data_IF_645990975667
#
_entry.id   IF_645990975667
#
_cell.length_a   1.000
_cell.length_b   1.000
_cell.length_c   1.000
_cell.angle_alpha   90.00
_cell.angle_beta   90.00
_cell.angle_gamma   90.00
#
_symmetry.space_group_name_H-M   'P 1'
#
loop_
_entity.id
_entity.type
_entity.pdbx_description
1 polymer ?
#
# COMPACT_ATOMS: atom_id res chain seq x y z
N UNK A 1 -0.06 -7.08 7.76
CA UNK A 1 -0.81 -7.35 6.61
C UNK A 1 -1.70 -8.74 6.51
N UNK A 2 -2.69 -8.10 6.12
CA UNK A 2 -3.83 -9.63 6.25
C UNK A 2 -3.34 -10.25 4.19
N UNK A 3 -2.72 -11.01 4.28
CA UNK A 3 -2.93 -11.37 2.94
C UNK A 3 -3.27 -12.96 2.71
N UNK A 4 -4.05 -13.61 3.92
CA UNK A 4 -4.73 -14.87 3.61
C UNK A 4 -5.74 -15.17 5.11
N UNK A 5 -7.14 -14.90 4.75
CA UNK A 5 -7.66 -14.53 6.40
C UNK A 5 -8.63 -15.85 6.00
N UNK A 6 -10.07 -16.26 7.06
CA UNK A 6 -10.86 -16.45 6.70
C UNK A 6 -11.96 -15.68 7.17
N UNK A 7 -12.93 -15.69 5.69
CA UNK A 7 -13.63 -14.66 5.47
C UNK A 7 -15.24 -14.93 5.66
N UNK A 8 -15.97 -14.12 5.94
CA UNK A 8 -17.30 -14.96 5.35
C UNK A 8 -17.92 -14.41 3.87
N UNK A 9 -18.39 -14.98 3.18
CA UNK A 9 -19.19 -14.76 1.97
C UNK A 9 -20.19 -14.02 2.56
N UNK A 10 -20.62 -12.30 1.88
CA UNK A 10 -21.46 -11.33 1.93
C UNK A 10 -22.45 -11.75 0.88
N UNK A 11 -22.29 -12.56 -0.39
CA UNK A 11 -23.35 -12.70 -1.35
C UNK A 11 -22.52 -13.05 -2.66
N UNK A 12 -23.63 -13.76 -2.95
CA UNK A 12 -23.14 -15.17 -4.17
C UNK A 12 -23.89 -14.33 -5.76
N UNK A 13 -23.42 -14.05 -6.80
CA UNK A 13 -24.13 -13.84 -7.89
C UNK A 13 -23.94 -14.52 -9.39
N UNK A 14 -25.29 -14.69 -10.10
CA UNK A 14 -25.03 -15.28 -11.04
C UNK A 14 -23.80 -14.78 -12.13
N UNK A 15 -22.53 -14.95 -12.88
CA UNK A 15 -21.73 -14.18 -13.83
C UNK A 15 -22.45 -13.84 -14.73
N UNK A 16 -23.25 -12.51 -15.19
CA UNK A 16 -23.87 -12.02 -15.94
C UNK A 16 -23.52 -12.56 -18.07
N UNK A 17 -21.66 -12.71 -17.93
CA UNK A 17 -21.49 -13.18 -19.32
C UNK A 17 -20.98 -14.32 -19.21
N UNK A 18 -21.53 -15.15 -18.35
CA UNK A 18 -20.64 -16.55 -18.05
C UNK A 18 -21.59 -17.48 -17.20
N UNK A 19 -21.66 -18.61 -17.99
CA UNK A 19 -22.80 -20.03 -17.82
C UNK A 19 -22.64 -20.85 -16.51
N UNK A 20 -21.14 -20.92 -16.42
CA UNK A 20 -20.32 -21.98 -15.55
C UNK A 20 -20.11 -21.01 -14.32
N UNK A 21 -19.55 -19.86 -14.04
CA UNK A 21 -19.44 -18.76 -13.51
C UNK A 21 -20.10 -17.85 -12.57
N UNK A 22 -19.35 -17.68 -11.25
CA UNK A 22 -20.53 -16.82 -10.17
C UNK A 22 -19.60 -15.33 -9.74
N UNK A 23 -19.71 -14.44 -9.52
CA UNK A 23 -19.54 -13.49 -8.75
C UNK A 23 -19.29 -13.78 -7.35
N UNK A 24 -18.65 -13.88 -6.52
CA UNK A 24 -18.49 -14.28 -5.02
C UNK A 24 -17.98 -12.75 -4.47
N UNK A 25 -19.16 -12.16 -3.48
CA UNK A 25 -18.44 -11.26 -3.00
C UNK A 25 -17.89 -11.01 -1.38
N UNK A 26 -17.12 -10.44 -0.93
CA UNK A 26 -16.28 -10.91 0.39
C UNK A 26 -15.68 -9.95 1.03
N UNK A 27 -15.28 -9.35 1.80
CA UNK A 27 -15.23 -7.62 2.34
C UNK A 27 -15.69 -6.94 1.38
N UNK A 28 -14.89 -5.92 0.95
CA UNK A 28 -14.97 -4.93 -0.34
C UNK A 28 -14.82 -5.65 -1.66
N UNK A 29 -14.71 -6.60 -1.30
CA UNK A 29 -13.39 -7.77 -2.89
C UNK A 29 -14.90 -8.26 -3.45
N UNK A 30 -14.97 -8.71 -5.13
CA UNK A 30 -15.43 -9.47 -5.91
C UNK A 30 -14.76 -9.80 -6.65
N UNK A 31 -14.48 -11.45 -6.54
CA UNK A 31 -14.10 -12.77 -6.71
C UNK A 31 -14.94 -13.73 -7.31
N UNK A 32 -14.23 -14.11 -9.07
CA UNK A 32 -14.89 -15.13 -10.23
C UNK A 32 -14.63 -16.33 -9.49
N UNK A 33 -15.76 -17.33 -8.96
CA UNK A 33 -15.25 -18.68 -9.10
C UNK A 33 -16.49 -19.53 -9.98
N UNK A 34 -15.73 -20.76 -9.83
CA UNK A 34 -16.96 -21.55 -10.60
C UNK A 34 -18.12 -22.08 -9.90
N UNK A 35 -19.66 -22.09 -11.24
CA UNK A 35 -20.60 -21.81 -10.71
C UNK A 35 -21.00 -22.58 -9.64
N UNK A 36 -21.81 -22.60 -8.03
CA UNK A 36 -22.28 -22.85 -7.44
C UNK A 36 -21.42 -23.99 -6.54
N UNK A 37 -20.81 -23.41 -6.46
CA UNK A 37 -19.45 -23.71 -5.44
C UNK A 37 -19.34 -23.21 -4.23
N UNK A 38 -19.80 -21.97 -3.56
CA UNK A 38 -19.74 -21.38 -2.54
C UNK A 38 -21.61 -20.82 -2.58
N UNK A 39 -21.88 -20.74 -1.29
CA UNK A 39 -23.08 -19.74 -0.55
C UNK A 39 -22.59 -18.69 -0.18
N UNK A 40 -23.73 -17.98 0.24
CA UNK A 40 -24.03 -16.63 0.58
C UNK A 40 -23.82 -17.43 2.99
N UNK A 41 -22.63 -16.20 2.85
CA UNK A 41 -22.59 -16.90 4.82
C UNK A 41 -21.89 -17.87 5.04
N UNK A 42 -21.33 -18.75 4.02
CA UNK A 42 -20.02 -19.47 4.01
C UNK A 42 -18.87 -18.86 4.46
N UNK A 43 -18.17 -19.80 5.04
CA UNK A 43 -16.27 -19.30 5.85
C UNK A 43 -15.82 -19.90 4.81
N UNK A 44 -15.02 -19.60 4.35
CA UNK A 44 -13.96 -19.45 3.07
C UNK A 44 -12.72 -18.57 3.68
N UNK A 45 -11.33 -19.47 3.28
CA UNK A 45 -10.25 -18.70 3.02
C UNK A 45 -10.50 -17.45 1.62
N UNK A 46 -10.00 -16.21 2.31
CA UNK A 46 -9.62 -15.53 1.18
C UNK A 46 -8.59 -14.96 1.03
N UNK A 47 -8.11 -15.06 0.04
CA UNK A 47 -6.32 -14.72 -0.20
C UNK A 47 -6.29 -13.39 -1.06
N UNK A 48 -5.42 -12.37 -0.33
CA UNK A 48 -5.52 -11.06 -0.58
C UNK A 48 -5.03 -11.02 -2.15
N UNK A 49 -5.24 -9.83 -3.21
CA UNK A 49 -4.24 -9.50 -3.66
C UNK A 49 -3.00 -8.72 -3.52
N UNK A 50 -1.99 -9.27 -3.89
CA UNK A 50 -0.64 -9.11 -3.66
C UNK A 50 0.02 -10.38 -2.68
N UNK A 51 -0.44 -11.51 -2.98
CA UNK A 51 -0.12 -12.69 -1.99
C UNK A 51 0.81 -13.46 -3.42
N UNK A 52 1.41 -13.90 -2.81
CA UNK A 52 2.57 -14.78 -3.61
C UNK A 52 1.74 -16.22 -2.68
N UNK A 53 1.24 -17.15 -3.77
CA UNK A 53 0.77 -18.38 -3.22
C UNK A 53 2.08 -19.42 -3.10
N UNK A 54 2.29 -20.46 -2.22
CA UNK A 54 3.29 -21.67 -2.69
C UNK A 54 3.27 -22.30 -3.72
N UNK A 55 4.26 -23.10 -4.45
CA UNK A 55 4.72 -23.43 -5.60
C UNK A 55 4.88 -25.18 -5.26
N UNK A 56 5.17 -25.53 -4.09
CA UNK A 56 4.77 -26.85 -3.87
C UNK A 56 3.63 -27.46 -3.16
N UNK A 57 2.81 -26.66 -2.98
CA UNK A 57 1.84 -27.08 -1.60
C UNK A 57 0.49 -27.57 -3.03
N UNK A 58 -0.32 -28.99 -2.90
CA UNK A 58 -1.13 -28.77 -3.30
C UNK A 58 -2.40 -28.76 -3.87
N UNK A 59 -2.86 -27.76 -2.96
CA UNK A 59 -4.18 -27.17 -2.43
C UNK A 59 -3.86 -25.95 -3.65
N UNK A 60 -2.63 -25.18 -3.88
CA UNK A 60 -2.32 -23.90 -4.51
C UNK A 60 -2.38 -24.00 -5.97
N UNK A 61 -2.14 -25.40 -6.37
CA UNK A 61 -1.91 -25.74 -7.73
C UNK A 61 -3.08 -25.16 -8.65
N UNK A 62 -4.29 -25.57 -8.38
CA UNK A 62 -5.15 -25.34 -9.39
C UNK A 62 -5.24 -23.19 -9.55
N UNK A 63 -4.67 -22.84 -8.88
CA UNK A 63 -4.98 -21.03 -8.93
C UNK A 63 -3.66 -20.90 -9.08
N UNK A 64 -2.26 -21.24 -9.35
CA UNK A 64 -0.98 -21.21 -9.62
C UNK A 64 -1.12 -20.15 -11.16
N UNK A 65 -1.87 -20.97 -11.88
CA UNK A 65 -2.04 -20.11 -13.60
C UNK A 65 -2.49 -18.76 -13.27
N UNK A 66 -3.24 -17.84 -12.33
CA UNK A 66 -3.85 -16.88 -12.42
C UNK A 66 -3.62 -15.75 -10.92
N UNK A 67 -2.48 -16.82 -10.77
CA UNK A 67 -1.94 -15.80 -9.24
C UNK A 67 -0.12 -15.75 -9.25
N UNK A 68 0.28 -15.79 -10.61
CA UNK A 68 1.86 -15.88 -10.91
C UNK A 68 2.16 -14.37 -11.71
N UNK A 69 3.32 -13.51 -10.92
CA UNK A 69 3.67 -14.24 -9.86
C UNK A 69 3.12 -13.65 -8.74
N UNK A 70 2.01 -13.23 -8.61
CA UNK A 70 1.33 -13.31 -7.55
C UNK A 70 -0.33 -12.50 -7.86
N UNK A 71 -1.12 -13.38 -7.06
CA UNK A 71 -2.93 -12.68 -7.11
C UNK A 71 -2.87 -11.20 -7.43
N UNK A 72 -3.41 -10.77 -8.25
CA UNK A 72 -3.81 -10.05 -8.70
C UNK A 72 -4.97 -9.74 -9.07
N UNK A 73 -5.34 -8.38 -9.41
CA UNK A 73 -7.13 -7.72 -10.37
C UNK A 73 -6.84 -8.58 -11.51
N UNK A 74 -7.96 -9.69 -11.90
CA UNK A 74 -8.28 -9.67 -13.38
C UNK A 74 -9.41 -9.25 -13.81
N UNK A 75 -9.74 -9.45 -15.57
CA UNK A 75 -10.92 -9.46 -15.37
C UNK A 75 -11.17 -10.43 -16.38
N UNK A 76 -12.60 -11.14 -15.82
CA UNK A 76 -12.95 -12.11 -16.54
C UNK A 76 -14.21 -12.07 -17.20
N UNK A 77 -14.39 -11.96 -18.94
CA UNK A 77 -15.70 -11.48 -19.21
C UNK A 77 -16.43 -10.49 -18.90
N UNK A 78 -16.01 -9.25 -19.05
CA UNK A 78 -16.02 -8.33 -18.37
C UNK A 78 -16.08 -8.11 -17.01
N UNK A 79 -16.14 -9.22 -16.16
CA UNK A 79 -16.10 -9.01 -14.79
C UNK A 79 -14.69 -8.82 -13.97
N UNK A 80 -14.74 -8.48 -12.55
CA UNK A 80 -13.35 -8.12 -12.04
C UNK A 80 -13.91 -9.40 -11.34
N UNK A 81 -12.53 -10.10 -11.23
CA UNK A 81 -11.74 -11.06 -10.17
C UNK A 81 -10.74 -10.66 -8.84
N UNK A 82 -11.06 -10.18 -8.07
CA UNK A 82 -9.38 -9.84 -7.10
C UNK A 82 -9.77 -10.56 -6.30
N UNK A 83 -8.48 -10.96 -5.95
CA UNK A 83 -8.07 -12.19 -4.84
C UNK A 83 -8.76 -13.80 -5.27
N UNK A 84 -8.40 -14.55 -4.02
CA UNK A 84 -9.10 -15.85 -4.62
C UNK A 84 -9.53 -16.63 -3.13
N UNK A 85 -10.70 -17.27 -3.21
CA UNK A 85 -11.40 -18.08 -1.98
C UNK A 85 -10.79 -19.45 -2.68
N UNK A 86 -10.36 -20.20 -1.59
CA UNK A 86 -10.61 -21.50 -0.78
C UNK A 86 -11.30 -22.08 -0.26
N UNK A 87 -12.06 -22.91 -0.36
CA UNK A 87 -12.97 -23.76 0.90
C UNK A 87 -12.12 -24.17 1.83
N UNK A 88 -12.96 -24.13 2.99
CA UNK A 88 -11.85 -24.37 4.34
C UNK A 88 -11.93 -25.90 4.28
N UNK A 89 -10.91 -26.40 4.41
CA UNK A 89 -10.12 -28.02 4.74
C UNK A 89 -11.17 -28.79 5.65
N UNK A 90 -11.40 -29.54 6.10
CA UNK A 90 -11.35 -30.56 7.34
C UNK A 90 -10.84 -30.15 8.24
N UNK A 91 -9.35 -29.98 8.25
CA UNK A 91 -8.68 -29.34 9.32
C UNK A 91 -8.78 -27.69 9.64
N UNK A 92 -9.12 -26.93 9.54
CA UNK A 92 -9.70 -25.46 9.18
C UNK A 92 -11.24 -25.39 9.94
N UNK A 93 -12.06 -26.23 10.13
CA UNK A 93 -13.24 -26.03 10.50
C UNK A 93 -13.73 -25.10 11.80
N UNK A 94 -12.42 -25.35 12.67
CA UNK A 94 -12.06 -24.63 13.64
C UNK A 94 -11.80 -23.34 13.84
N UNK A 95 -11.30 -22.78 12.73
CA UNK A 95 -10.54 -21.31 12.36
C UNK A 95 -11.91 -20.81 12.50
N UNK A 96 -11.92 -19.09 13.07
CA UNK A 96 -12.68 -18.27 12.99
C UNK A 96 -12.54 -16.97 11.93
N UNK A 97 -13.86 -16.66 11.55
CA UNK A 97 -13.72 -14.92 11.03
C UNK A 97 -13.06 -14.57 11.37
N UNK A 98 -12.07 -13.47 10.54
CA UNK A 98 -10.87 -12.76 11.27
C UNK A 98 -9.74 -12.92 11.55
N UNK A 99 -9.57 -14.80 11.30
CA UNK A 99 -8.20 -15.75 11.71
C UNK A 99 -7.33 -15.56 10.37
N UNK A 100 -5.81 -15.48 10.65
CA UNK A 100 -5.15 -15.62 9.52
C UNK A 100 -4.54 -16.72 9.56
N UNK A 101 -4.42 -17.38 8.54
CA UNK A 101 -3.62 -18.72 7.76
C UNK A 101 -2.78 -18.71 6.93
N UNK A 102 -2.29 -17.43 6.43
CA UNK A 102 -0.98 -17.06 5.74
C UNK A 102 0.20 -18.28 5.99
N UNK A 103 0.74 -17.84 6.99
CA UNK A 103 1.91 -19.10 7.82
C UNK A 103 1.39 -20.11 7.79
N UNK A 104 0.37 -20.89 7.82
CA UNK A 104 0.04 -22.34 7.69
C UNK A 104 0.21 -22.24 6.41
N UNK A 105 -0.54 -21.64 5.69
CA UNK A 105 -0.55 -21.85 4.51
C UNK A 105 0.68 -21.89 3.47
N UNK A 106 2.00 -21.10 3.91
CA UNK A 106 2.74 -20.70 2.94
C UNK A 106 2.34 -19.52 2.47
N UNK A 107 1.65 -18.72 2.63
CA UNK A 107 1.40 -17.70 1.78
C UNK A 107 2.44 -16.58 1.76
N UNK A 108 2.84 -15.75 1.09
CA UNK A 108 3.79 -14.62 1.29
C UNK A 108 3.43 -13.60 0.87
N UNK A 109 3.71 -12.46 1.00
CA UNK A 109 3.14 -11.15 0.76
C UNK A 109 4.50 -10.65 -0.52
N UNK A 110 3.74 -10.60 -1.57
CA UNK A 110 4.69 -9.84 -2.98
C UNK A 110 5.33 -9.02 -2.42
N UNK A 111 6.90 -8.95 -2.56
CA UNK A 111 7.81 -7.89 -2.79
C UNK A 111 8.40 -7.56 -4.11
N UNK A 112 8.44 -6.59 -4.63
CA UNK A 112 9.31 -6.47 -6.15
C UNK A 112 10.55 -6.81 -5.57
N UNK A 113 11.72 -7.06 -6.16
CA UNK A 113 12.76 -7.20 -5.82
C UNK A 113 13.54 -6.02 -6.02
N UNK A 114 14.15 -5.16 -4.87
CA UNK A 114 14.94 -4.24 -4.94
C UNK A 114 16.24 -4.45 -4.93
N UNK A 115 17.13 -4.52 -6.37
CA UNK A 115 18.65 -4.71 -6.33
C UNK A 115 19.13 -3.37 -4.89
N UNK A 116 19.72 -3.99 -4.12
CA UNK A 116 20.46 -3.46 -2.74
C UNK A 116 21.87 -3.64 -2.53
N UNK A 117 22.83 -3.21 -2.88
CA UNK A 117 24.27 -2.99 -2.13
C UNK A 117 23.81 -3.35 -0.47
N UNK A 118 24.33 -4.51 -0.03
CA UNK A 118 24.21 -5.03 1.56
C UNK A 118 25.35 -4.51 2.49
N UNK A 119 26.42 -3.67 1.57
CA UNK A 119 27.58 -2.82 2.52
C UNK A 119 26.65 -1.24 2.64
N UNK A 120 25.42 -1.12 2.17
CA UNK A 120 24.75 0.42 2.27
C UNK A 120 23.61 0.22 3.28
N UNK A 121 23.54 -0.84 3.84
CA UNK A 121 22.72 -1.06 4.92
C UNK A 121 22.82 -1.01 6.31
N UNK A 122 22.65 -0.32 7.33
CA UNK A 122 23.72 -0.03 8.53
C UNK A 122 22.43 -1.00 9.20
N UNK A 123 20.94 -1.75 9.05
CA UNK A 123 20.17 -2.10 10.10
C UNK A 123 18.75 -1.94 9.57
N UNK A 124 17.93 -2.50 10.47
CA UNK A 124 16.41 -2.16 10.37
C UNK A 124 16.17 -0.82 10.86
N UNK A 125 14.72 -1.00 10.52
CA UNK A 125 14.46 0.74 10.57
C UNK A 125 14.50 1.41 12.17
N UNK A 126 15.20 2.05 12.07
CA UNK A 126 15.33 2.83 13.53
C UNK A 126 14.32 3.22 14.31
N UNK A 127 14.39 3.50 15.85
CA UNK A 127 13.35 4.19 16.90
C UNK A 127 11.68 3.42 16.59
N UNK A 128 11.77 2.11 16.72
CA UNK A 128 10.60 1.43 16.34
C UNK A 128 9.98 2.80 14.79
N UNK A 129 10.07 2.86 14.11
CA UNK A 129 9.45 3.68 12.85
C UNK A 129 9.11 2.56 12.21
N UNK A 130 7.41 2.93 11.90
CA UNK A 130 6.55 1.68 11.12
C UNK A 130 7.00 1.69 10.08
N UNK A 131 6.71 0.54 9.56
CA UNK A 131 7.00 0.35 7.48
C UNK A 131 5.81 1.63 6.82
N UNK A 132 5.78 2.20 5.65
CA UNK A 132 4.53 2.71 5.53
C UNK A 132 3.30 2.37 4.35
N UNK A 133 2.91 0.88 5.25
CA UNK A 133 1.89 0.54 4.38
C UNK A 133 0.80 1.06 4.45
N UNK A 134 -0.19 1.41 3.65
CA UNK A 134 -1.55 1.55 2.77
C UNK A 134 -2.44 0.47 3.22
N UNK A 135 -3.33 0.20 3.97
CA UNK A 135 -4.64 -0.57 4.24
C UNK A 135 -5.48 -0.27 2.36
N UNK A 136 -5.66 -1.53 2.37
CA UNK A 136 -6.72 -1.29 1.15
C UNK A 136 -8.30 -0.75 1.25
N UNK A 137 -8.95 -0.37 0.27
CA UNK A 137 -10.27 0.36 0.84
C UNK A 137 -11.11 -0.91 1.06
N UNK A 138 -10.82 -1.68 0.11
CA UNK A 138 -11.86 -3.21 -0.30
C UNK A 138 -11.84 -4.00 1.52
N UNK A 139 -10.85 -3.45 2.40
CA UNK A 139 -10.61 -4.22 3.76
C UNK A 139 -11.86 -3.48 5.11
N UNK A 140 -12.47 -2.22 4.70
CA UNK A 140 -12.95 -1.17 5.40
C UNK A 140 -14.36 -1.83 5.40
N UNK A 141 -15.11 -2.22 4.56
CA UNK A 141 -16.30 -2.74 4.46
C UNK A 141 -17.35 -1.71 4.67
N UNK A 142 -17.92 -1.50 6.13
CA UNK A 142 -19.14 -0.50 6.74
C UNK A 142 -17.78 0.67 7.46
N UNK A 143 -16.68 0.40 7.82
CA UNK A 143 -15.96 1.03 8.61
C UNK A 143 -15.22 2.51 7.77
N UNK A 144 -15.89 3.10 6.48
CA UNK A 144 -15.46 3.70 6.13
C UNK A 144 -15.78 5.08 6.54
N UNK A 145 -15.03 6.28 6.41
CA UNK A 145 -15.67 7.47 6.67
C UNK A 145 -16.40 8.32 5.75
N UNK A 146 -17.36 7.66 5.45
CA UNK A 146 -18.75 7.80 4.14
C UNK A 146 -18.93 9.44 4.31
N UNK A 147 -19.07 10.14 3.43
CA UNK A 147 -19.14 11.81 3.29
C UNK A 147 -18.51 12.29 4.43
N UNK A 148 -17.10 11.84 4.62
CA UNK A 148 -16.40 13.11 5.02
C UNK A 148 -15.41 13.69 3.79
N UNK A 149 -14.59 14.92 4.30
CA UNK A 149 -14.06 15.49 3.32
C UNK A 149 -12.88 14.56 3.16
N UNK A 150 -12.16 14.72 2.53
CA UNK A 150 -10.69 13.64 2.03
C UNK A 150 -10.33 14.34 1.10
N UNK A 151 -8.83 14.40 1.39
CA UNK A 151 -7.63 14.40 0.40
C UNK A 151 -7.37 13.50 -0.36
N UNK A 152 -7.13 13.75 -2.06
CA UNK A 152 -6.37 12.44 -2.92
C UNK A 152 -5.67 12.64 -3.76
N UNK A 153 -4.43 11.88 -3.56
CA UNK A 153 -2.97 12.08 -3.48
C UNK A 153 -2.70 10.85 -4.54
N UNK A 154 -1.69 10.81 -5.27
CA UNK A 154 -1.59 10.35 -6.46
C UNK A 154 -0.88 9.20 -5.23
N UNK A 155 -1.08 7.87 -5.60
CA UNK A 155 -0.29 6.85 -5.68
C UNK A 155 0.78 6.55 -6.45
N UNK A 156 1.90 7.25 -6.18
CA UNK A 156 3.33 6.54 -7.34
C UNK A 156 4.05 5.48 -7.51
N UNK A 157 4.45 4.65 -8.03
CA UNK A 157 4.82 3.49 -8.47
C UNK A 157 6.19 3.68 -8.23
N UNK A 158 6.59 3.60 -7.02
CA UNK A 158 8.12 3.52 -7.16
C UNK A 158 8.85 2.88 -5.60
N UNK A 159 9.88 3.38 -4.90
CA UNK A 159 10.23 2.47 -3.61
C UNK A 159 10.17 3.29 -2.35
N UNK A 160 9.56 3.18 -1.30
CA UNK A 160 9.41 3.34 -0.24
C UNK A 160 11.06 4.40 0.44
N UNK A 161 11.15 5.73 0.61
CA UNK A 161 12.13 6.18 1.20
C UNK A 161 11.71 7.52 1.71
N UNK A 162 12.16 7.23 3.34
CA UNK A 162 11.72 8.05 4.46
C UNK A 162 13.33 8.68 4.69
N UNK A 163 13.01 10.12 5.19
CA UNK A 163 13.93 10.80 6.06
C UNK A 163 13.81 10.90 7.17
N UNK A 164 14.24 11.04 8.17
CA UNK A 164 14.00 11.35 9.28
C UNK A 164 14.94 11.94 10.53
N UNK A 165 14.82 12.85 11.60
CA UNK A 165 15.29 13.52 12.32
C UNK A 165 15.16 13.54 13.53
N UNK A 166 16.01 12.73 14.53
CA UNK A 166 15.53 12.88 16.22
C UNK A 166 16.21 13.85 16.76
N UNK A 167 15.36 14.83 17.11
CA UNK A 167 15.78 15.90 18.27
C UNK A 167 16.13 15.36 19.72
N UNK A 168 15.64 14.23 20.04
CA UNK A 168 16.70 14.19 21.03
C UNK A 168 18.01 13.40 21.11
N UNK A 169 17.90 12.45 20.03
CA UNK A 169 19.42 12.08 19.74
C UNK A 169 20.48 12.94 18.82
N UNK A 170 20.16 13.99 18.25
CA UNK A 170 20.75 15.17 17.28
C UNK A 170 20.97 14.13 16.35
N UNK A 171 20.32 13.65 15.24
CA UNK A 171 20.75 12.33 14.75
C UNK A 171 19.47 12.19 13.39
N UNK A 172 20.21 12.54 12.00
CA UNK A 172 19.63 12.52 10.63
C UNK A 172 19.76 11.26 10.40
N UNK A 173 18.81 10.94 9.46
CA UNK A 173 19.05 9.24 8.76
C UNK A 173 18.32 9.22 7.74
N UNK A 174 18.47 8.26 6.14
CA UNK A 174 17.76 7.57 5.43
C UNK A 174 17.07 6.54 5.88
N UNK A 175 16.20 6.03 5.47
CA UNK A 175 15.62 4.76 5.12
C UNK A 175 14.57 4.63 3.86
N UNK A 176 15.19 3.02 3.52
CA UNK A 176 14.27 2.36 2.48
C UNK A 176 12.71 1.95 3.14
N UNK A 177 12.19 0.87 2.77
CA UNK A 177 10.96 0.47 3.11
C UNK A 177 11.31 -0.51 4.09
N UNK A 178 12.42 -1.33 4.80
CA UNK A 178 12.63 -2.08 5.79
C UNK A 178 13.82 -1.97 6.49
N UNK A 179 14.91 -0.56 6.12
CA UNK A 179 16.42 -0.71 6.21
C UNK A 179 16.57 1.00 6.22
N UNK A 180 17.33 0.75 7.54
CA UNK A 180 18.68 1.94 7.39
C UNK A 180 19.85 2.56 6.45
N UNK A 181 20.12 3.40 5.73
CA UNK A 181 20.81 3.23 4.52
C UNK A 181 22.37 3.89 5.06
N UNK A 182 23.16 3.61 4.80
CA UNK A 182 24.49 4.22 4.91
C UNK A 182 24.59 5.54 4.24
N UNK A 183 24.56 6.67 4.61
CA UNK A 183 24.77 7.83 4.49
C UNK A 183 26.32 8.26 3.27
N UNK A 184 27.10 7.55 4.00
CA UNK A 184 28.12 7.23 3.68
C UNK A 184 28.60 6.73 2.06
N UNK A 185 27.55 6.24 1.91
CA UNK A 185 27.13 5.51 0.42
C UNK A 185 26.92 6.17 -0.88
N UNK A 186 27.51 6.12 -1.58
CA UNK A 186 26.59 6.41 -2.86
C UNK A 186 25.69 5.40 -3.36
N UNK A 187 24.19 6.11 -3.52
CA UNK A 187 22.93 5.11 -4.26
C UNK A 187 21.89 6.27 -4.15
N UNK A 188 20.77 5.26 -5.20
CA UNK A 188 19.83 5.94 -5.35
C UNK A 188 19.13 7.39 -4.19
N UNK A 189 18.70 6.30 -2.84
CA UNK A 189 18.45 7.15 -1.51
C UNK A 189 19.33 8.07 -1.12
N UNK A 190 20.64 7.77 -1.05
CA UNK A 190 21.52 8.47 -0.35
C UNK A 190 21.48 9.98 -1.25
N UNK A 191 21.41 9.86 -2.99
CA UNK A 191 21.73 10.30 -3.84
C UNK A 191 20.35 12.35 -3.96
N UNK A 192 19.60 11.52 -3.31
CA UNK A 192 17.81 12.75 -3.14
C UNK A 192 17.87 13.22 -1.86
N UNK A 193 19.09 12.91 -0.66
CA UNK A 193 19.45 13.75 0.55
C UNK A 193 20.09 15.41 -0.31
N UNK A 194 21.31 15.29 -0.71
CA UNK A 194 21.84 16.21 -1.49
C UNK A 194 21.05 17.03 -2.68
N UNK A 195 20.29 16.37 -3.21
CA UNK A 195 19.20 17.12 -4.19
C UNK A 195 18.27 17.58 -3.54
N UNK A 196 17.91 17.51 -2.71
CA UNK A 196 17.02 18.57 -2.05
C UNK A 196 17.02 18.71 -0.80
N UNK A 197 18.36 18.92 -0.29
CA UNK A 197 18.66 19.53 0.96
C UNK A 197 18.45 18.94 2.15
N UNK A 198 17.90 17.65 1.90
CA UNK A 198 16.59 17.15 3.11
C UNK A 198 17.54 17.44 4.84
N UNK A 199 18.91 16.88 4.46
CA UNK A 199 19.25 16.78 5.98
C UNK A 199 19.52 18.05 6.49
N UNK A 200 19.68 19.56 6.24
CA UNK A 200 20.34 20.79 6.59
C UNK A 200 18.61 21.03 6.53
N UNK A 201 17.60 21.27 5.84
CA UNK A 201 15.91 21.54 5.77
C UNK A 201 15.48 20.84 6.92
N UNK A 202 15.30 19.62 6.95
CA UNK A 202 14.44 18.55 8.00
C UNK A 202 15.63 19.01 9.48
N UNK A 203 16.87 19.47 9.84
CA UNK A 203 17.51 19.92 10.83
C UNK A 203 17.35 20.68 11.28
N UNK A 204 17.09 21.62 10.47
CA UNK A 204 16.78 23.04 11.43
C UNK A 204 15.15 23.00 11.41
N UNK A 205 14.25 22.78 10.68
CA UNK A 205 12.81 21.90 11.65
C UNK A 205 12.77 21.81 12.51
N UNK A 206 13.37 20.76 12.60
CA UNK A 206 13.24 19.83 14.02
C UNK A 206 14.08 20.66 15.01
N UNK A 207 14.91 20.84 15.07
CA UNK A 207 15.69 21.73 16.12
C UNK A 207 15.05 22.99 16.81
N UNK A 208 14.17 23.87 15.62
CA UNK A 208 13.45 24.88 15.70
C UNK A 208 12.15 24.38 16.92
N UNK A 209 12.03 23.79 16.44
CA UNK A 209 10.24 23.45 17.25
C UNK A 209 10.86 22.35 17.72
N UNK A 210 11.86 21.97 18.24
CA UNK A 210 12.17 20.85 19.63
C UNK A 210 11.46 19.48 18.96
N UNK A 211 11.13 18.86 17.93
CA UNK A 211 10.87 17.82 17.23
C UNK A 211 11.28 16.58 16.46
N UNK A 212 11.27 15.41 16.81
CA UNK A 212 11.21 14.53 15.91
C UNK A 212 10.40 13.74 14.92
N UNK A 213 11.01 13.83 13.41
CA UNK A 213 9.89 13.44 12.43
C UNK A 213 10.34 12.80 11.52
N UNK A 214 9.60 12.25 10.69
CA UNK A 214 9.88 11.00 9.51
C UNK A 214 9.11 11.65 8.25
N UNK A 215 10.16 12.63 7.60
CA UNK A 215 9.27 12.28 6.33
C UNK A 215 8.88 11.57 5.55
N UNK A 216 7.64 10.66 5.19
CA UNK A 216 8.17 9.67 4.49
C UNK A 216 7.78 9.76 3.13
N UNK A 217 8.29 9.24 1.99
CA UNK A 217 8.04 9.71 0.63
C UNK A 217 8.24 8.50 -0.60
N UNK A 218 7.91 8.79 -1.78
CA UNK A 218 8.32 7.57 -2.77
C UNK A 218 9.35 7.99 -3.48
N UNK A 219 10.54 7.66 -3.48
CA UNK A 219 11.45 7.17 -4.37
C UNK A 219 11.34 6.59 -6.19
N UNK A 220 11.30 7.74 -6.70
CA UNK A 220 10.99 7.11 -8.27
C UNK A 220 11.45 7.86 -9.52
N UNK A 221 11.34 7.41 -10.53
CA UNK A 221 12.57 7.32 -11.55
C UNK A 221 13.45 6.83 -11.82
N UNK A 222 14.59 7.08 -13.19
CA UNK A 222 16.03 5.96 -12.85
C UNK A 222 15.75 4.52 -13.01
N UNK A 223 14.77 4.24 -13.69
CA UNK A 223 14.46 3.04 -13.62
C UNK A 223 14.05 2.18 -12.54
N UNK A 224 13.49 2.68 -11.55
CA UNK A 224 12.95 2.42 -9.84
C UNK A 224 11.54 1.60 -10.69
N UNK A 225 10.93 0.30 -10.45
CA UNK A 225 9.73 -0.22 -10.17
C UNK A 225 9.86 -0.23 -12.40
N UNK A 226 10.51 -0.53 -13.16
CA UNK A 226 10.43 -0.38 -14.86
C UNK A 226 9.43 -1.45 -15.33
N UNK A 227 8.71 -1.29 -15.57
CA UNK A 227 7.71 -2.01 -16.34
C UNK A 227 6.57 -1.00 -17.34
N UNK A 228 5.93 -1.99 -18.54
CA UNK A 228 5.64 -0.47 -19.39
C UNK A 228 4.50 0.49 -19.18
N UNK A 229 3.16 -0.20 -18.18
CA UNK A 229 2.90 0.62 -17.60
C UNK A 229 2.92 1.61 -16.89
N UNK A 230 4.15 1.75 -15.99
CA UNK A 230 4.68 2.76 -14.93
C UNK A 230 5.35 3.63 -16.08
N UNK A 231 4.69 4.85 -16.04
CA UNK A 231 5.02 6.13 -16.48
C UNK A 231 6.20 6.76 -15.30
N UNK A 232 5.87 6.75 -14.25
CA UNK A 232 7.16 7.15 -13.35
C UNK A 232 8.61 6.58 -13.16
N UNK A 233 8.97 5.18 -13.68
CA UNK A 233 10.04 4.52 -13.73
C UNK A 233 10.58 5.45 -15.44
N UNK A 234 10.33 6.10 -16.14
CA UNK A 234 10.95 6.97 -17.20
C UNK A 234 11.53 8.17 -16.55
N UNK A 235 11.06 8.73 -16.03
CA UNK A 235 11.41 10.22 -15.54
C UNK A 235 12.66 10.43 -14.90
N UNK A 236 13.33 11.55 -14.48
CA UNK A 236 14.81 11.41 -13.44
C UNK A 236 14.62 10.91 -12.39
N UNK A 237 15.28 10.71 -11.51
CA UNK A 237 15.32 9.87 -10.38
C UNK A 237 14.82 11.09 -9.67
N UNK A 238 13.77 11.33 -8.56
CA UNK A 238 13.37 11.73 -8.17
C UNK A 238 12.16 11.39 -6.49
N UNK A 239 11.69 12.41 -5.82
CA UNK A 239 11.78 11.60 -4.48
C UNK A 239 10.36 12.77 -3.66
N UNK A 240 9.20 12.23 -3.13
CA UNK A 240 7.97 13.26 -3.31
C UNK A 240 7.66 12.61 -2.09
N UNK A 241 7.05 14.02 -0.74
CA UNK A 241 6.84 12.91 0.38
C UNK A 241 5.15 12.85 0.36
N UNK A 242 4.58 11.72 0.88
CA UNK A 242 3.54 11.59 0.99
C UNK A 242 2.74 11.87 2.38
N UNK A 243 3.34 11.62 3.20
CA UNK A 243 2.86 10.90 4.85
C UNK A 243 4.46 12.31 5.88
N UNK A 244 3.94 12.39 6.95
CA UNK A 244 4.84 13.15 8.24
C UNK A 244 4.37 12.04 9.33
N UNK A 245 5.36 11.42 9.97
CA UNK A 245 5.53 10.67 11.09
C UNK A 245 6.10 11.57 12.48
N UNK A 246 5.41 11.39 13.55
CA UNK A 246 6.05 12.19 14.71
C UNK A 246 6.43 10.90 15.54
N UNK A 247 7.64 10.93 15.83
CA UNK A 247 8.06 9.74 16.71
C UNK A 247 8.75 10.53 17.99
N UNK A 248 9.40 9.67 19.12
CA UNK A 248 10.37 10.40 20.12
C UNK A 248 11.39 9.22 20.37
N UNK A 249 12.43 9.53 20.10
CA UNK A 249 13.40 8.51 20.20
C UNK A 249 14.13 7.87 21.60
N UNK A 250 13.44 8.55 22.80
CA UNK A 250 13.69 7.78 23.66
C UNK A 250 12.63 7.42 24.38
N UNK A 251 11.72 6.71 24.17
CA UNK A 251 10.68 6.10 24.59
C UNK A 251 9.91 5.29 23.42
N UNK A 252 10.38 5.12 22.29
CA UNK A 252 10.06 4.48 20.73
C UNK A 252 8.34 4.76 20.27
N UNK A 253 7.70 5.54 20.74
CA UNK A 253 6.40 6.27 20.86
C UNK A 253 6.10 7.01 19.37
N UNK A 254 5.41 7.16 18.34
CA UNK A 254 5.19 8.02 17.63
C UNK A 254 3.55 7.51 17.48
N UNK A 255 3.56 8.97 16.11
CA UNK A 255 2.14 8.45 15.06
C UNK A 255 2.20 9.24 14.26
N UNK A 256 1.45 8.66 13.23
CA UNK A 256 1.21 9.67 11.63
C UNK A 256 0.64 11.20 12.06
N UNK A 257 1.28 12.33 11.47
CA UNK A 257 0.12 13.58 11.45
C UNK A 257 -1.33 13.01 10.97
N UNK A 258 -1.87 14.34 11.30
CA UNK A 258 -3.76 14.21 10.53
C UNK A 258 -3.78 15.41 10.24
N UNK A 259 -4.99 15.20 9.24
CA UNK A 259 -5.35 16.09 8.49
C UNK A 259 -5.90 17.28 9.35
N UNK A 260 -6.53 16.82 9.84
CA UNK A 260 -7.48 17.69 10.97
C UNK A 260 -6.64 18.60 11.88
N UNK A 261 -5.37 18.07 12.89
CA UNK A 261 -5.08 17.94 13.74
C UNK A 261 -3.73 18.71 14.16
N UNK A 262 -2.95 18.37 13.02
CA UNK A 262 -1.52 18.24 13.04
C UNK A 262 -1.41 19.62 12.88
N UNK A 263 -1.97 20.61 11.65
CA UNK A 263 -1.72 21.83 11.16
C UNK A 263 -0.72 22.18 9.90
N UNK A 264 0.31 22.72 10.65
CA UNK A 264 1.70 22.51 9.41
C UNK A 264 2.08 21.26 9.51
N UNK A 265 2.08 20.27 10.29
CA UNK A 265 3.21 19.26 10.07
C UNK A 265 2.21 18.57 9.31
N UNK A 266 0.63 18.31 8.80
CA UNK A 266 0.52 17.84 7.75
C UNK A 266 0.91 17.88 6.43
N UNK A 267 1.27 16.63 5.98
CA UNK A 267 2.38 16.70 4.80
C UNK A 267 2.38 17.29 3.53
N UNK A 268 1.29 18.02 3.29
CA UNK A 268 1.78 19.03 2.15
C UNK A 268 1.54 20.12 2.65
N UNK A 269 1.15 20.92 3.70
CA UNK A 269 1.40 21.82 4.55
C UNK A 269 3.13 21.83 4.86
N UNK A 270 3.64 20.79 5.31
CA UNK A 270 4.87 20.76 5.45
C UNK A 270 5.64 20.54 4.40
N UNK A 271 5.57 20.04 3.31
CA UNK A 271 5.93 20.20 1.80
C UNK A 271 6.07 21.52 1.74
N UNK A 272 5.19 22.07 1.33
CA UNK A 272 4.94 23.46 0.94
C UNK A 272 5.75 24.22 1.78
N UNK A 273 5.80 24.37 3.05
CA UNK A 273 6.88 25.46 3.97
C UNK A 273 8.03 25.03 3.56
N UNK A 274 8.64 23.78 3.67
CA UNK A 274 10.02 23.51 3.66
C UNK A 274 10.61 23.88 2.06
N UNK A 275 9.90 23.85 0.86
CA UNK A 275 9.59 23.81 -0.53
C UNK A 275 10.05 22.81 -0.91
N UNK A 276 9.60 21.17 -0.23
CA UNK A 276 9.81 19.96 -0.80
C UNK A 276 8.83 19.28 -1.40
N UNK A 277 9.40 18.45 -2.55
CA UNK A 277 8.21 18.29 -3.58
C UNK A 277 6.97 16.94 -2.91
N UNK A 278 5.87 17.34 -2.72
CA UNK A 278 4.74 16.95 -2.42
C UNK A 278 4.68 15.31 -3.70
N UNK A 279 3.68 14.22 -3.23
CA UNK A 279 3.24 13.28 -4.12
C UNK A 279 2.05 13.96 -4.92
N UNK A 280 1.33 14.49 -6.46
CA UNK A 280 0.61 14.88 -6.86
C UNK A 280 -0.64 14.86 -6.25
N UNK A 281 -1.60 16.38 -5.81
CA UNK A 281 -2.78 16.12 -5.26
C UNK A 281 -3.49 16.20 -6.53
N UNK A 282 -4.59 15.40 -6.62
CA UNK A 282 -5.52 14.71 -7.79
C UNK A 282 -6.56 15.50 -7.22
N UNK A 283 -6.85 15.59 -5.82
CA UNK A 283 -8.48 16.51 -5.69
C UNK A 283 -8.17 16.79 -4.01
N UNK A 284 -8.57 17.91 -3.65
CA UNK A 284 -8.59 18.47 -2.12
C UNK A 284 -9.90 18.51 -1.88
N UNK A 285 -10.31 18.02 -0.73
CA UNK A 285 -11.55 18.37 0.21
C UNK A 285 -13.07 17.72 -0.73
N UNK A 286 -12.44 16.62 -0.96
CA UNK A 286 -13.87 16.11 -1.57
C UNK A 286 -14.60 15.19 -0.84
N UNK A 287 -15.94 14.99 -1.08
CA UNK A 287 -16.67 13.83 -0.07
C UNK A 287 -15.90 12.48 -0.48
N UNK A 288 -16.14 11.76 0.26
CA UNK A 288 -15.76 10.43 0.35
C UNK A 288 -17.07 9.53 -0.13
N UNK A 289 -17.34 9.32 -1.29
CA UNK A 289 -18.68 8.90 -2.00
C UNK A 289 -17.88 7.06 -2.63
N UNK A 290 -19.16 6.40 -2.95
CA UNK A 290 -19.12 5.28 -4.03
C UNK A 290 -18.49 5.54 -5.09
N UNK A 291 -19.14 6.55 -5.93
CA UNK A 291 -18.47 7.08 -7.31
C UNK A 291 -17.46 7.71 -7.03
N UNK A 292 -16.73 8.16 -6.25
CA UNK A 292 -15.42 8.89 -5.92
C UNK A 292 -14.50 7.21 -5.82
N UNK A 293 -15.04 6.50 -5.53
CA UNK A 293 -14.11 5.32 -4.84
C UNK A 293 -14.02 4.15 -6.13
N UNK A 294 -15.38 4.43 -6.85
CA UNK A 294 -15.52 3.39 -8.36
C UNK A 294 -14.31 4.09 -9.34
N UNK A 295 -15.05 5.19 -9.56
CA UNK A 295 -13.25 6.37 -10.39
C UNK A 295 -12.44 6.12 -10.20
N UNK A 296 -11.45 5.58 -9.36
CA UNK A 296 -10.18 5.81 -9.07
C UNK A 296 -10.19 3.98 -8.82
N UNK A 297 -11.10 3.07 -8.64
CA UNK A 297 -10.50 1.93 -8.62
C UNK A 297 -10.62 1.05 -9.97
N UNK A 298 -11.79 1.61 -10.88
CA UNK A 298 -12.03 0.96 -12.37
C UNK A 298 -12.36 1.29 -13.28
N UNK A 299 -12.57 3.27 -13.25
CA UNK A 299 -12.90 3.95 -14.41
C UNK A 299 -12.03 4.46 -15.03
N UNK A 300 -10.63 5.12 -14.26
CA UNK A 300 -9.43 5.67 -14.79
C UNK A 300 -8.69 4.18 -15.60
N UNK A 301 -7.91 4.64 -16.56
CA UNK A 301 -7.48 4.03 -17.13
C UNK A 301 -6.07 3.61 -17.04
N UNK A 302 -5.37 2.88 -17.68
CA UNK A 302 -4.36 2.22 -16.98
C UNK A 302 -3.08 3.17 -17.05
N UNK A 303 -3.35 3.92 -18.09
CA UNK A 303 -2.02 4.91 -18.11
C UNK A 303 -2.67 6.20 -16.45
N UNK A 304 -3.52 6.20 -16.38
CA UNK A 304 -3.40 6.93 -14.61
C UNK A 304 -2.03 6.06 -13.55
N UNK A 305 -2.35 4.86 -13.82
CA UNK A 305 -1.22 4.33 -12.75
C UNK A 305 -1.79 3.93 -11.41
N UNK A 306 -0.92 3.47 -10.77
CA UNK A 306 -1.29 2.78 -9.66
C UNK A 306 -2.50 2.92 -8.73
N UNK A 307 -2.80 4.24 -9.06
CA UNK A 307 -4.05 4.50 -8.01
C UNK A 307 -3.94 5.87 -7.21
N UNK A 308 -4.63 5.98 -6.02
CA UNK A 308 -4.92 6.87 -5.70
C UNK A 308 -4.54 6.61 -3.81
N UNK A 309 -4.12 7.61 -2.80
CA UNK A 309 -4.00 7.03 -1.23
C UNK A 309 -5.54 8.10 -0.39
N UNK A 310 -6.28 7.97 -0.22
CA UNK A 310 -7.45 8.61 0.42
C UNK A 310 -6.69 9.38 1.83
N UNK A 311 -6.27 10.47 2.27
CA UNK A 311 -6.26 11.32 3.33
C UNK A 311 -7.69 11.43 4.14
N UNK A 312 -8.30 11.36 5.05
CA UNK A 312 -8.80 11.35 5.91
C UNK A 312 -8.84 12.37 7.10
N UNK A 313 -9.68 12.92 7.76
CA UNK A 313 -9.55 13.33 9.35
C UNK A 313 -8.61 12.47 10.26
N UNK A 314 -8.52 11.21 10.14
CA UNK A 314 -8.17 10.30 11.38
C UNK A 314 -7.45 9.08 10.64
N UNK A 315 -7.16 9.46 9.42
CA UNK A 315 -6.62 7.65 8.84
C UNK A 315 -6.30 8.19 7.69
N UNK A 316 -6.16 7.07 6.43
CA UNK A 316 -5.42 7.31 5.39
C UNK A 316 -5.97 4.97 4.77
N UNK A 317 -6.32 5.38 3.43
CA UNK A 317 -6.31 3.92 3.02
C UNK A 317 -5.92 4.23 1.59
N UNK A 318 -5.70 3.18 0.62
CA UNK A 318 -5.61 3.04 -1.19
C UNK A 318 -6.28 2.45 -1.48
N UNK A 319 -6.49 3.34 -2.31
CA UNK A 319 -7.63 3.16 -3.96
C UNK A 319 -6.28 2.38 -5.04
N UNK A 320 -6.53 0.93 -5.50
CA UNK A 320 -5.56 0.39 -6.38
C UNK A 320 -6.50 0.64 -7.61
N UNK A 321 -5.95 1.07 -8.46
CA UNK A 321 -6.39 0.88 -10.26
C UNK A 321 -6.69 -0.50 -10.65
N UNK A 322 -7.42 -1.41 -10.60
CA UNK A 322 -7.59 -2.55 -11.17
C UNK A 322 -6.83 -2.54 -12.58
N UNK A 323 -7.30 -1.36 -13.40
CA UNK A 323 -6.71 -1.61 -14.44
C UNK A 323 -4.89 -2.25 -14.95
N UNK A 324 -4.93 -1.08 -13.83
CA UNK A 324 -2.93 -0.83 -13.71
C UNK A 324 -2.58 -2.71 -12.77
N UNK A 325 -3.33 -2.96 -11.94
CA UNK A 325 -2.96 -4.04 -11.42
C UNK A 325 -2.88 -5.38 -12.20
N UNK A 326 -4.29 -5.50 -13.34
CA UNK A 326 -4.22 -6.87 -13.86
C UNK A 326 -3.49 -6.20 -15.00
N UNK A 327 -2.47 -5.62 -15.45
CA UNK A 327 -1.27 -5.99 -16.18
C UNK A 327 0.22 -5.70 -15.58
N UNK A 328 0.43 -6.06 -14.21
CA UNK A 328 1.29 -6.16 -13.24
C UNK A 328 1.57 -7.26 -13.28
#
# INVERSE_FOLDING_TARGET
MKIATVERITSVRHHPNADRLDLVFILGYQCVTSRDSFLPEQLVIFIQPDSVLPNDQSWAQPYLKYARPRVRAIKIRDEWSEGLIVPLADSEKNLKEGDSVAEQLGIQHFEPAIVQDSTSILGPLPFNIPKTDEERIENFQNNLPWNELVDVTKKIDGTSCSVYYSYEKKQFGICGRNCEYDLTKSNNFTHIVSKYSLKECLTQFCEQNQISIVLRGELYGGGIQKKVNNSHCTQPLQWAIFSVYLFNSDNNQGRYTRRKTDGLLYSMKLAEHLNLPHVPVIENQVLLTQQLIDKYSCQVDIKFGEGVVIQHDHGSFKIINKNYDAKN
#
